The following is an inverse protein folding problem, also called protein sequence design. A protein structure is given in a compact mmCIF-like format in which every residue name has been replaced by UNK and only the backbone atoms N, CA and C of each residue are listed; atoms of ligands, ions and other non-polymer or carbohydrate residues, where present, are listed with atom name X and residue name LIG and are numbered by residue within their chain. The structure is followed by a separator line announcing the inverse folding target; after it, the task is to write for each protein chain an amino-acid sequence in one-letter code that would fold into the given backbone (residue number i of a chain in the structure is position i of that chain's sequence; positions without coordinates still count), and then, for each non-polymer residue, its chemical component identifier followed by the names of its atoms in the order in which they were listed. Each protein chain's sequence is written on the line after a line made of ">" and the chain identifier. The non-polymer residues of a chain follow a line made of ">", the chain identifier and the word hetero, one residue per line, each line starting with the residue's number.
data_IF_121686452904
#
_entry.id   IF_121686452904
#
_cell.length_a   1.000
_cell.length_b   1.000
_cell.length_c   1.000
_cell.angle_alpha   90.00
_cell.angle_beta   90.00
_cell.angle_gamma   90.00
#
_symmetry.space_group_name_H-M   'P 1'
#
loop_
_entity.id
_entity.type
_entity.pdbx_description
1 polymer ?
#
# COMPACT_ATOMS: atom_id res chain seq x y z
N UNK A 1 -41.99 -10.32 8.12
CA UNK A 1 -40.55 -10.29 9.17
C UNK A 1 -40.37 -9.11 10.39
N UNK A 2 -40.71 -8.11 10.29
CA UNK A 2 -40.98 -7.54 11.30
C UNK A 2 -41.55 -7.75 12.86
N UNK A 3 -42.69 -8.80 12.98
CA UNK A 3 -43.30 -8.93 14.32
C UNK A 3 -41.96 -10.06 14.89
N UNK A 4 -42.17 -11.13 14.05
CA UNK A 4 -41.21 -12.16 14.85
C UNK A 4 -39.81 -11.75 15.28
N UNK A 5 -39.21 -11.31 14.50
CA UNK A 5 -37.77 -10.78 14.89
C UNK A 5 -37.79 -9.80 16.37
N UNK A 6 -38.74 -9.02 16.19
CA UNK A 6 -39.12 -8.12 17.66
C UNK A 6 -39.49 -8.93 18.78
N UNK A 7 -40.15 -10.68 18.63
CA UNK A 7 -40.63 -11.28 19.42
C UNK A 7 -39.23 -12.03 19.83
N UNK A 8 -38.76 -12.56 18.94
CA UNK A 8 -37.37 -13.36 19.90
C UNK A 8 -36.14 -12.32 20.52
N UNK A 9 -36.55 -11.13 20.18
CA UNK A 9 -35.45 -10.42 21.13
C UNK A 9 -35.85 -9.75 22.32
N UNK A 10 -37.39 -9.77 22.17
CA UNK A 10 -37.96 -9.42 23.81
C UNK A 10 -37.75 -10.50 25.06
N UNK A 11 -37.75 -11.57 24.43
CA UNK A 11 -37.23 -12.78 25.29
C UNK A 11 -35.95 -12.27 25.91
N UNK A 12 -34.69 -11.69 25.59
CA UNK A 12 -33.78 -11.25 26.32
C UNK A 12 -33.98 -10.15 27.60
N UNK A 13 -33.29 -10.59 29.09
CA UNK A 13 -32.98 -9.18 29.41
C UNK A 13 -32.50 -7.69 28.92
N UNK A 14 -33.10 -6.48 28.53
CA UNK A 14 -32.21 -5.54 28.07
C UNK A 14 -31.01 -5.21 28.68
N UNK A 15 -30.45 -5.51 29.69
CA UNK A 15 -29.17 -5.66 30.27
C UNK A 15 -27.76 -6.77 29.20
N UNK A 16 -28.64 -7.82 28.78
CA UNK A 16 -27.66 -8.77 28.00
C UNK A 16 -27.25 -8.19 26.46
N UNK A 17 -25.90 -7.90 26.72
CA UNK A 17 -25.56 -7.21 24.85
C UNK A 17 -25.79 -8.33 23.88
N UNK A 18 -27.07 -8.93 23.44
CA UNK A 18 -27.31 -10.03 22.93
C UNK A 18 -26.81 -9.91 21.39
N UNK A 19 -27.05 -8.47 21.21
CA UNK A 19 -26.31 -8.49 19.54
C UNK A 19 -24.73 -8.59 19.48
N UNK A 20 -24.08 -8.20 20.67
CA UNK A 20 -22.55 -7.99 20.83
C UNK A 20 -22.16 -8.99 20.91
N UNK A 21 -22.73 -10.04 21.74
CA UNK A 21 -22.43 -11.88 21.67
C UNK A 21 -22.85 -12.26 20.50
N UNK A 22 -23.36 -12.29 19.78
CA UNK A 22 -23.51 -12.63 18.64
C UNK A 22 -22.15 -12.44 17.45
N UNK A 23 -22.13 -11.39 17.55
CA UNK A 23 -21.09 -11.08 16.48
C UNK A 23 -20.06 -11.22 17.07
N UNK A 24 -19.39 -11.13 18.67
CA UNK A 24 -18.31 -12.05 18.74
C UNK A 24 -18.32 -13.37 18.63
N UNK A 25 -19.45 -14.00 19.12
CA UNK A 25 -19.35 -15.58 18.59
C UNK A 25 -19.30 -15.64 17.10
N UNK A 26 -19.80 -15.18 16.03
CA UNK A 26 -19.69 -15.14 14.78
C UNK A 26 -18.06 -14.93 14.37
N UNK A 27 -17.44 -14.15 14.75
CA UNK A 27 -16.38 -13.56 14.68
C UNK A 27 -15.47 -14.87 14.99
N UNK A 28 -15.75 -15.03 16.24
CA UNK A 28 -14.41 -16.29 16.79
C UNK A 28 -14.74 -17.27 16.15
N UNK A 29 -16.08 -18.06 15.85
CA UNK A 29 -16.20 -19.19 14.99
C UNK A 29 -15.92 -19.01 14.12
N UNK A 30 -16.06 -18.11 12.96
CA UNK A 30 -15.76 -17.68 11.18
C UNK A 30 -13.71 -17.77 11.76
N UNK A 31 -13.26 -17.68 12.26
CA UNK A 31 -12.04 -17.57 12.42
C UNK A 31 -11.35 -18.83 12.82
N UNK A 32 -11.79 -19.36 14.06
CA UNK A 32 -11.48 -20.91 14.49
C UNK A 32 -11.66 -21.78 13.05
N UNK A 33 -12.96 -21.78 12.49
CA UNK A 33 -13.18 -22.40 11.01
C UNK A 33 -11.77 -21.92 10.38
N UNK A 34 -11.56 -20.65 9.72
CA UNK A 34 -10.57 -20.55 9.07
C UNK A 34 -9.31 -20.83 9.59
N UNK A 35 -9.07 -20.52 10.63
CA UNK A 35 -7.48 -21.18 11.08
C UNK A 35 -7.38 -22.60 11.28
N UNK A 36 -8.50 -23.38 11.50
CA UNK A 36 -8.44 -25.10 11.36
C UNK A 36 -7.89 -25.53 10.50
N UNK A 37 -8.49 -24.55 8.93
CA UNK A 37 -8.31 -25.81 7.33
C UNK A 37 -7.01 -24.56 7.27
N UNK A 38 -6.84 -23.22 7.22
CA UNK A 38 -5.62 -22.20 7.43
C UNK A 38 -4.25 -22.67 7.19
N UNK A 39 -3.30 -23.35 7.16
CA UNK A 39 -1.96 -23.36 8.38
C UNK A 39 -1.17 -22.43 7.84
N UNK A 40 -1.79 -21.02 7.82
CA UNK A 40 -1.19 -20.01 7.92
C UNK A 40 -0.52 -19.79 9.50
N UNK A 41 0.77 -19.29 9.84
CA UNK A 41 1.19 -19.08 11.20
C UNK A 41 1.42 -17.32 10.71
N UNK A 42 0.85 -16.65 10.95
CA UNK A 42 0.73 -15.05 10.90
C UNK A 42 2.21 -14.69 11.46
N UNK A 43 2.18 -14.95 12.74
CA UNK A 43 3.78 -14.97 13.76
C UNK A 43 4.72 -15.15 13.08
N UNK A 44 5.04 -16.40 12.48
CA UNK A 44 6.11 -16.61 11.63
C UNK A 44 6.58 -15.79 10.97
N UNK A 45 5.60 -15.61 9.92
CA UNK A 45 5.31 -14.82 8.87
C UNK A 45 6.00 -13.32 8.84
N UNK A 46 5.37 -12.99 9.88
CA UNK A 46 5.72 -11.40 10.34
C UNK A 46 7.53 -11.21 10.93
N UNK A 47 7.78 -11.99 12.24
CA UNK A 47 8.78 -12.44 12.45
C UNK A 47 10.07 -12.60 11.03
N UNK A 48 9.60 -12.68 10.02
CA UNK A 48 10.91 -13.06 8.82
C UNK A 48 11.03 -11.75 8.62
N UNK A 49 10.49 -10.28 8.61
CA UNK A 49 10.48 -8.90 7.83
C UNK A 49 10.45 -8.21 8.93
N UNK A 50 10.00 -8.19 10.06
CA UNK A 50 9.70 -7.33 11.16
C UNK A 50 10.66 -7.32 12.73
N UNK A 51 10.89 -6.52 13.00
CA UNK A 51 12.20 -6.98 13.74
C UNK A 51 11.07 -6.82 15.68
N UNK A 52 10.87 -8.30 15.62
CA UNK A 52 10.41 -8.63 16.76
C UNK A 52 8.79 -9.16 16.47
N UNK A 53 8.87 -9.28 15.07
CA UNK A 53 7.27 -9.76 14.20
C UNK A 53 6.46 -7.95 14.91
N UNK A 54 7.48 -6.72 14.94
CA UNK A 54 6.38 -5.47 15.15
C UNK A 54 6.55 -4.52 13.50
N UNK A 55 5.51 -3.90 13.13
CA UNK A 55 5.78 -2.82 12.36
C UNK A 55 6.20 -1.05 12.51
N UNK A 56 7.16 -1.23 13.10
CA UNK A 56 7.77 -0.12 14.41
C UNK A 56 7.47 1.10 13.86
N UNK A 57 7.94 0.91 12.14
CA UNK A 57 7.76 2.15 11.05
C UNK A 57 6.32 2.57 10.65
N UNK A 58 5.26 1.82 10.91
CA UNK A 58 3.64 1.82 10.60
C UNK A 58 3.04 2.54 11.94
N UNK A 59 3.31 1.54 13.58
CA UNK A 59 3.76 2.50 14.48
C UNK A 59 3.84 3.57 15.15
N UNK A 60 4.99 3.89 14.51
CA UNK A 60 5.63 5.25 14.77
C UNK A 60 4.92 6.51 13.93
N UNK A 61 4.58 6.11 12.71
CA UNK A 61 4.20 7.34 12.06
C UNK A 61 2.29 7.30 12.51
N UNK A 62 2.07 6.40 12.75
CA UNK A 62 0.35 6.51 13.12
C UNK A 62 0.58 7.16 14.68
N UNK A 63 1.29 7.11 15.30
CA UNK A 63 1.41 7.59 16.90
C UNK A 63 1.83 9.00 17.03
N UNK A 64 2.75 9.67 15.35
CA UNK A 64 2.93 11.05 15.15
C UNK A 64 1.60 11.40 14.79
N UNK A 65 0.74 10.66 13.60
CA UNK A 65 -0.32 11.51 12.96
C UNK A 65 -1.38 11.49 14.38
N UNK A 66 -1.70 10.38 15.40
CA UNK A 66 -2.46 10.91 16.13
C UNK A 66 -1.79 11.77 17.16
N UNK A 67 -0.24 11.78 18.04
CA UNK A 67 -0.20 13.23 18.29
C UNK A 67 -0.18 14.30 17.72
N UNK A 68 -0.27 14.76 16.69
CA UNK A 68 -0.68 16.00 15.95
C UNK A 68 -2.43 16.15 16.08
N UNK A 69 -2.90 15.28 15.62
CA UNK A 69 -4.47 15.25 15.72
C UNK A 69 -4.55 15.45 17.28
N UNK A 70 -4.19 14.95 18.44
CA UNK A 70 -5.05 15.14 19.79
C UNK A 70 -4.58 16.10 20.60
N UNK A 71 -2.93 16.87 20.16
CA UNK A 71 -2.48 17.88 21.21
C UNK A 71 -2.59 18.89 20.05
N UNK A 72 -1.99 18.78 18.98
CA UNK A 72 -1.51 19.96 18.27
C UNK A 72 -2.79 20.78 17.46
N UNK A 73 -3.71 19.97 17.48
CA UNK A 73 -5.30 20.47 16.77
C UNK A 73 -6.15 20.47 18.22
N UNK A 74 -6.01 20.50 19.22
CA UNK A 74 -6.84 20.22 20.51
C UNK A 74 -7.74 19.03 20.33
N UNK A 75 -8.01 17.95 19.47
CA UNK A 75 -8.58 16.55 19.27
C UNK A 75 -8.78 15.87 20.56
N UNK A 76 -8.29 16.18 21.86
CA UNK A 76 -8.51 15.58 22.78
C UNK A 76 -10.06 16.37 23.61
N UNK A 77 -9.98 17.68 23.20
CA UNK A 77 -11.09 18.67 23.70
C UNK A 77 -12.02 18.41 23.28
N UNK A 78 -11.71 18.41 21.04
CA UNK A 78 -12.89 18.65 20.22
C UNK A 78 -12.14 17.72 19.56
N UNK A 79 -13.14 16.73 19.53
CA UNK A 79 -12.35 15.17 19.00
C UNK A 79 -13.48 15.34 17.48
N UNK A 80 -14.55 16.11 17.28
CA UNK A 80 -15.30 16.22 16.14
C UNK A 80 -15.20 17.31 15.49
N UNK A 81 -14.37 18.13 15.77
CA UNK A 81 -13.90 19.82 15.40
C UNK A 81 -12.90 20.31 15.71
N UNK A 82 -11.55 19.41 15.54
CA UNK A 82 -10.51 20.37 15.83
C UNK A 82 -10.11 21.40 15.02
N UNK A 83 -8.96 22.04 15.42
CA UNK A 83 -8.36 23.23 15.41
C UNK A 83 -8.32 22.71 13.84
N UNK A 84 -8.46 23.80 12.65
CA UNK A 84 -7.99 23.20 11.33
C UNK A 84 -8.04 24.40 10.35
N UNK A 85 -7.98 25.71 10.86
CA UNK A 85 -7.77 26.91 9.56
C UNK A 85 -6.49 27.13 9.66
N UNK A 86 -5.84 27.30 10.64
CA UNK A 86 -4.11 27.28 10.53
C UNK A 86 -3.55 26.18 9.56
N UNK A 87 -3.95 24.90 9.59
CA UNK A 87 -3.68 23.82 9.21
C UNK A 87 -3.45 23.08 7.58
N UNK A 88 -4.73 24.39 7.19
CA UNK A 88 -5.14 24.28 5.71
C UNK A 88 -4.02 24.67 4.99
N UNK A 89 -3.85 24.09 3.73
CA UNK A 89 -3.25 24.63 2.33
C UNK A 89 -3.78 25.51 1.86
N UNK A 90 -4.61 26.67 2.04
CA UNK A 90 -5.45 27.59 1.22
C UNK A 90 -4.51 28.49 0.44
N UNK A 91 -3.02 28.48 0.30
CA UNK A 91 -2.34 28.83 -0.26
C UNK A 91 -0.91 29.01 -0.38
N UNK A 92 -0.17 29.15 -1.47
CA UNK A 92 1.27 28.85 -1.52
C UNK A 92 1.70 29.70 -0.57
N UNK A 93 1.54 30.94 -0.23
CA UNK A 93 1.76 31.97 0.70
C UNK A 93 1.28 31.17 2.20
N UNK A 94 1.18 30.07 2.33
CA UNK A 94 0.61 29.53 3.93
C UNK A 94 1.64 28.53 4.24
N UNK A 95 2.78 28.74 4.10
CA UNK A 95 3.71 27.28 4.40
C UNK A 95 3.42 26.69 5.58
N UNK A 96 2.97 27.14 6.50
CA UNK A 96 2.20 26.23 8.06
C UNK A 96 1.46 25.50 7.55
N UNK A 97 0.33 26.23 6.18
CA UNK A 97 -0.48 25.31 6.04
C UNK A 97 0.41 23.71 5.07
N UNK A 98 0.85 24.57 4.30
CA UNK A 98 1.80 23.97 3.06
C UNK A 98 2.10 22.39 4.05
N UNK A 99 3.66 23.04 5.52
CA UNK A 99 4.05 21.72 5.60
C UNK A 99 3.00 20.38 6.81
N UNK A 100 2.11 21.05 7.02
CA UNK A 100 1.09 20.41 8.54
C UNK A 100 -0.21 20.29 7.77
N UNK A 101 -0.66 20.76 6.32
CA UNK A 101 -1.75 20.16 6.17
C UNK A 101 -1.88 18.39 5.87
N UNK A 102 -0.64 17.81 5.58
CA UNK A 102 -0.81 16.33 5.33
C UNK A 102 -0.75 15.88 6.66
N UNK A 103 -0.41 16.27 7.85
CA UNK A 103 0.16 15.64 9.24
C UNK A 103 -1.63 16.14 10.21
N UNK A 104 -2.26 16.97 9.82
CA UNK A 104 -3.92 17.31 10.37
C UNK A 104 -5.09 16.95 9.50
N UNK A 105 -6.10 17.07 11.04
CA UNK A 105 -7.08 16.36 9.99
C UNK A 105 -8.23 17.25 10.26
N UNK A 106 -10.08 16.94 9.62
CA UNK A 106 -10.58 17.86 9.83
C UNK A 106 -11.97 17.85 10.71
N UNK A 107 -11.23 16.38 11.18
CA UNK A 107 -12.57 15.65 12.43
C UNK A 107 -12.34 13.83 13.17
N UNK A 108 -12.74 13.65 13.49
CA UNK A 108 -12.18 12.01 14.24
C UNK A 108 -12.73 11.19 13.12
N UNK A 109 -13.98 11.25 12.27
CA UNK A 109 -13.72 9.83 11.08
C UNK A 109 -12.57 10.19 10.18
N UNK A 110 -12.23 11.65 10.00
CA UNK A 110 -10.98 11.53 8.97
C UNK A 110 -9.72 10.83 9.23
N UNK A 111 -9.43 11.22 10.42
CA UNK A 111 -7.77 10.52 11.17
C UNK A 111 -7.97 9.13 11.35
N UNK A 112 -9.13 8.36 11.86
CA UNK A 112 -9.49 7.45 11.70
C UNK A 112 -9.10 6.64 10.46
N UNK A 113 -10.07 7.07 10.08
CA UNK A 113 -9.51 6.55 8.33
C UNK A 113 -8.48 6.37 7.78
N UNK A 114 -7.10 7.63 8.17
CA UNK A 114 -6.05 7.82 7.80
C UNK A 114 -5.21 6.63 8.58
N UNK A 115 -5.50 6.66 10.26
CA UNK A 115 -5.28 5.45 10.86
C UNK A 115 -5.20 3.94 10.83
N UNK A 116 -6.52 3.78 10.33
CA UNK A 116 -7.12 2.62 9.60
C UNK A 116 -5.92 2.29 8.40
N UNK A 117 -6.32 3.36 7.17
CA UNK A 117 -5.22 2.98 5.93
C UNK A 117 -4.01 2.73 6.56
N UNK A 118 -3.13 3.59 7.52
CA UNK A 118 -2.11 3.23 7.61
C UNK A 118 -1.27 1.94 8.21
N UNK A 119 -2.31 1.49 9.20
CA UNK A 119 -2.36 0.41 9.65
C UNK A 119 -2.48 -1.24 9.09
N UNK A 120 -3.14 -0.76 7.91
CA UNK A 120 -3.70 -1.72 7.13
C UNK A 120 -2.86 -1.84 5.73
N UNK A 121 -2.75 -0.51 5.16
CA UNK A 121 -1.75 -0.96 3.73
C UNK A 121 -0.31 -0.12 4.25
N UNK A 122 -0.13 0.63 5.43
CA UNK A 122 1.71 0.75 5.85
C UNK A 122 1.81 -0.64 6.48
N UNK A 123 1.39 -1.23 6.79
CA UNK A 123 2.16 -2.43 7.32
C UNK A 123 2.45 -3.23 6.25
N UNK A 124 1.77 -3.50 5.19
CA UNK A 124 2.04 -3.85 3.54
C UNK A 124 3.09 -3.44 3.12
N UNK A 125 3.15 -2.45 3.37
CA UNK A 125 4.27 -1.48 2.52
C UNK A 125 5.46 -1.48 3.34
N UNK A 126 5.83 -1.50 4.91
CA UNK A 126 7.00 -1.66 6.24
C UNK A 126 7.00 -3.20 5.86
N UNK A 127 6.24 -4.38 5.55
CA UNK A 127 6.26 -5.59 5.14
C UNK A 127 7.29 -5.86 3.92
N UNK A 128 6.73 -5.07 3.12
CA UNK A 128 7.55 -5.09 1.67
C UNK A 128 9.27 -4.54 2.04
N UNK A 129 9.09 -3.31 2.67
CA UNK A 129 10.49 -2.67 2.57
C UNK A 129 11.54 -3.45 3.48
N UNK A 130 10.65 -4.23 4.54
CA UNK A 130 11.12 -5.35 5.29
C UNK A 130 12.53 -4.25 6.72
N UNK A 131 12.63 -4.62 7.96
CA UNK A 131 13.86 -4.44 8.78
C UNK A 131 14.96 -5.11 8.85
N UNK A 132 14.86 -6.11 7.89
CA UNK A 132 16.41 -7.08 7.39
C UNK A 132 16.79 -6.54 6.13
N UNK A 133 17.53 -7.05 5.59
CA UNK A 133 18.24 -6.75 4.28
C UNK A 133 18.05 -8.39 3.72
N UNK A 134 17.74 -8.10 2.61
CA UNK A 134 18.13 -9.43 1.72
C UNK A 134 19.16 -9.94 1.83
N UNK A 135 19.56 -11.45 2.18
CA UNK A 135 21.02 -12.03 2.15
C UNK A 135 21.32 -11.74 0.82
N UNK A 136 22.70 -11.72 0.69
CA UNK A 136 24.17 -11.30 1.55
C UNK A 136 25.41 -11.01 -0.19
N UNK A 137 26.01 -10.29 0.32
CA UNK A 137 27.32 -9.90 -0.40
C UNK A 137 27.99 -10.39 0.64
N UNK A 138 29.04 -11.37 0.51
CA UNK A 138 30.09 -12.42 0.46
C UNK A 138 31.09 -11.38 1.24
N UNK A 139 31.25 -10.30 0.91
CA UNK A 139 32.69 -9.08 1.09
C UNK A 139 32.22 -8.19 2.03
N UNK A 140 31.41 -8.35 3.24
CA UNK A 140 30.88 -7.26 4.43
C UNK A 140 31.77 -7.31 6.02
N UNK A 141 32.07 -8.60 5.96
CA UNK A 141 33.43 -8.98 6.84
C UNK A 141 34.43 -8.10 6.94
N UNK A 142 34.72 -7.68 6.14
CA UNK A 142 36.27 -6.95 6.18
C UNK A 142 35.38 -5.04 5.96
N UNK A 143 34.89 -4.59 6.74
CA UNK A 143 34.80 -3.47 7.36
C UNK A 143 34.35 -3.16 8.97
N UNK A 144 35.90 -3.73 9.83
CA UNK A 144 35.31 -3.22 11.29
C UNK A 144 37.23 -2.16 10.92
N UNK A 145 36.63 -0.96 10.47
CA UNK A 145 37.55 0.22 10.68
C UNK A 145 36.88 1.56 9.65
N UNK A 146 35.62 1.89 10.08
CA UNK A 146 35.62 3.68 9.27
C UNK A 146 34.35 4.02 10.63
N UNK A 147 34.22 5.34 11.30
CA UNK A 147 33.44 5.83 11.88
C UNK A 147 31.64 5.73 12.05
N UNK A 148 31.00 6.11 12.85
CA UNK A 148 30.37 5.77 13.06
C UNK A 148 29.35 6.13 11.90
N UNK A 149 29.19 5.89 10.57
CA UNK A 149 28.26 6.06 9.62
C UNK A 149 26.77 4.64 9.40
N UNK A 150 25.74 4.99 10.42
CA UNK A 150 24.82 4.17 10.45
C UNK A 150 24.08 3.46 8.77
N UNK A 151 24.81 2.80 8.53
CA UNK A 151 24.10 2.01 7.22
C UNK A 151 22.70 1.25 6.78
N UNK A 152 21.94 1.06 5.74
CA UNK A 152 20.94 0.55 5.33
C UNK A 152 20.81 -0.93 5.98
N UNK A 153 21.98 -0.93 6.02
CA UNK A 153 21.73 -2.75 6.50
C UNK A 153 21.17 -3.13 8.39
N UNK A 154 21.28 -1.86 9.41
CA UNK A 154 21.22 -1.93 10.10
C UNK A 154 19.46 -1.90 10.51
N UNK A 155 18.78 -2.43 11.06
CA UNK A 155 17.48 -2.87 11.31
C UNK A 155 16.80 -1.21 11.77
N UNK A 156 17.37 -0.75 12.80
CA UNK A 156 16.48 0.55 13.15
C UNK A 156 16.97 1.69 11.98
N UNK A 157 17.49 1.76 11.30
CA UNK A 157 18.58 2.64 10.36
C UNK A 157 17.03 2.55 9.44
N UNK A 158 16.52 1.33 8.75
CA UNK A 158 15.36 0.74 8.08
C UNK A 158 14.09 1.17 8.74
N UNK A 159 14.04 1.20 9.68
CA UNK A 159 12.68 1.59 10.46
C UNK A 159 12.51 3.38 10.25
N UNK A 160 14.28 3.72 10.26
CA UNK A 160 13.96 5.22 10.76
C UNK A 160 13.32 5.94 8.53
N UNK A 161 14.38 5.30 7.63
CA UNK A 161 13.80 5.05 6.80
C UNK A 161 12.67 5.66 6.53
N UNK A 162 11.79 4.27 6.76
CA UNK A 162 10.40 3.93 6.91
C UNK A 162 9.28 5.49 7.00
N UNK A 163 9.89 5.48 8.58
CA UNK A 163 9.12 7.03 9.23
C UNK A 163 9.56 8.28 8.14
N UNK A 164 11.05 8.49 7.80
CA UNK A 164 11.25 9.74 7.44
C UNK A 164 10.78 9.50 5.93
N UNK A 165 10.79 8.53 5.13
CA UNK A 165 10.09 8.43 3.81
C UNK A 165 8.11 8.73 3.76
N UNK A 166 8.13 8.40 5.07
CA UNK A 166 6.60 8.64 4.62
C UNK A 166 6.33 10.29 5.18
N UNK A 167 7.32 10.89 6.16
CA UNK A 167 7.08 11.99 6.91
C UNK A 167 7.22 13.01 5.61
N UNK A 168 8.13 12.53 4.31
CA UNK A 168 8.46 13.24 2.89
C UNK A 168 7.42 13.33 2.06
N UNK A 169 6.90 12.36 2.03
CA UNK A 169 5.90 11.75 0.60
C UNK A 169 5.07 13.35 1.41
N UNK A 170 4.24 12.84 2.84
CA UNK A 170 3.52 13.75 3.18
C UNK A 170 4.11 15.15 3.14
N UNK A 171 5.02 15.54 3.05
CA UNK A 171 5.52 16.96 2.94
C UNK A 171 5.17 17.07 1.41
N UNK A 172 5.55 16.11 0.21
CA UNK A 172 5.78 16.88 -0.82
C UNK A 172 3.90 16.39 -1.33
N UNK A 173 3.34 15.75 -0.61
CA UNK A 173 1.68 15.76 -0.75
C UNK A 173 0.99 17.22 -0.70
N UNK A 174 1.59 17.80 0.51
CA UNK A 174 1.29 19.11 0.66
C UNK A 174 1.80 20.07 -0.15
N UNK A 175 3.35 20.26 -0.33
CA UNK A 175 3.44 21.35 -1.78
C UNK A 175 2.62 21.19 -2.91
N UNK A 176 2.59 20.17 -3.30
CA UNK A 176 2.16 19.92 -4.68
C UNK A 176 -0.03 19.50 -4.31
N UNK A 177 -0.11 20.33 -3.26
CA UNK A 177 -1.71 19.87 -2.90
C UNK A 177 -2.24 21.38 -3.83
N UNK A 178 -3.22 21.53 -4.70
CA UNK A 178 -4.51 22.47 -4.70
C UNK A 178 -5.23 22.61 -4.66
N UNK A 179 -5.40 23.57 -3.30
CA UNK A 179 -6.84 24.43 -2.48
C UNK A 179 -6.56 23.62 -1.42
N UNK A 180 -7.55 23.87 -0.59
CA UNK A 180 -7.52 23.81 0.95
C UNK A 180 -7.75 22.11 1.40
N UNK A 181 -6.49 21.22 0.95
CA UNK A 181 -6.10 20.07 1.66
C UNK A 181 -5.90 20.22 3.47
N UNK A 182 -6.15 18.84 3.79
CA UNK A 182 -5.84 18.40 5.00
C UNK A 182 -6.25 16.72 4.92
N UNK A 183 -4.96 16.83 5.94
CA UNK A 183 -5.11 14.76 5.91
C UNK A 183 -4.04 14.17 5.25
N UNK A 184 -3.79 12.61 5.97
CA UNK A 184 -2.72 11.91 5.78
C UNK A 184 -2.88 10.93 4.51
N UNK A 185 -3.93 11.25 3.81
CA UNK A 185 -3.95 10.02 2.38
C UNK A 185 -3.49 10.19 1.48
N UNK A 186 -2.49 10.98 1.32
CA UNK A 186 -1.45 11.12 0.22
C UNK A 186 -0.32 10.11 0.39
N UNK A 187 -0.12 9.76 2.04
CA UNK A 187 1.14 9.35 2.28
C UNK A 187 0.35 7.44 2.05
N UNK A 188 -0.60 7.41 2.32
CA UNK A 188 -1.72 6.09 2.34
C UNK A 188 -1.61 5.79 1.34
N UNK A 189 -1.57 6.25 0.07
CA UNK A 189 -2.02 6.06 -1.02
C UNK A 189 -0.57 5.44 -1.84
N UNK A 190 -0.09 6.23 -1.34
CA UNK A 190 1.83 5.94 -1.19
C UNK A 190 2.57 4.51 -0.89
N UNK A 191 1.82 4.09 0.38
CA UNK A 191 1.85 2.64 0.65
C UNK A 191 1.42 1.54 -0.47
N UNK A 192 -0.27 2.44 -0.70
CA UNK A 192 -0.87 1.29 -1.79
C UNK A 192 -0.35 1.40 -3.38
N UNK A 193 0.30 2.34 -3.88
CA UNK A 193 1.35 2.06 -4.85
C UNK A 193 2.58 1.66 -4.54
N UNK A 194 2.97 1.76 -3.70
CA UNK A 194 4.25 0.94 -3.51
C UNK A 194 3.95 -0.55 -3.29
N UNK A 195 3.28 -0.92 -2.80
CA UNK A 195 2.43 -2.58 -2.34
C UNK A 195 2.15 -3.33 -3.59
N UNK A 196 1.24 -2.38 -4.44
CA UNK A 196 0.64 -2.57 -5.50
C UNK A 196 2.15 -3.31 -6.59
N UNK A 197 2.63 -3.16 -6.58
CA UNK A 197 3.63 -3.20 -7.55
C UNK A 197 4.28 -4.38 -7.17
N UNK A 198 4.76 -5.05 -5.67
CA UNK A 198 4.81 -6.20 -5.63
C UNK A 198 3.70 -7.03 -5.30
N UNK A 199 2.66 -6.83 -4.52
CA UNK A 199 1.37 -7.88 -3.91
C UNK A 199 0.20 -6.94 -4.09
N UNK A 200 -0.35 -6.77 -5.65
CA UNK A 200 -1.28 -6.50 -6.34
C UNK A 200 -2.21 -6.74 -5.45
N UNK A 201 -2.78 -8.04 -5.71
CA UNK A 201 -4.35 -8.89 -4.87
C UNK A 201 -3.84 -8.69 -3.43
N UNK A 202 -2.85 -8.73 -2.85
CA UNK A 202 -2.73 -8.70 -1.05
C UNK A 202 -2.45 -6.79 -0.98
N UNK A 203 -2.47 -5.95 -1.63
CA UNK A 203 -3.04 -4.51 -1.18
C UNK A 203 -4.26 -4.56 -1.09
N UNK A 204 -4.88 -5.29 -2.08
CA UNK A 204 -6.38 -5.12 -2.57
C UNK A 204 -7.14 -5.77 -1.32
N UNK A 205 -6.69 -6.92 -0.93
CA UNK A 205 -7.23 -7.58 -0.06
C UNK A 205 -7.40 -6.69 1.13
N UNK A 206 -5.50 -6.44 1.76
CA UNK A 206 -5.96 -5.31 2.92
C UNK A 206 -6.53 -4.32 2.91
N UNK A 207 -6.65 -3.53 1.75
CA UNK A 207 -7.60 -2.26 2.33
C UNK A 207 -9.04 -3.02 2.31
N UNK A 208 -9.62 -4.15 1.35
CA UNK A 208 -10.88 -4.59 2.46
C UNK A 208 -11.07 -5.02 3.31
N UNK A 209 -10.03 -5.54 4.25
CA UNK A 209 -10.18 -5.81 5.65
C UNK A 209 -10.11 -4.94 6.18
N UNK A 210 -9.83 -3.53 5.62
CA UNK A 210 -10.07 -2.36 6.84
C UNK A 210 -11.22 -1.84 7.02
N UNK A 211 -11.92 -2.35 5.90
CA UNK A 211 -13.65 -1.76 5.70
C UNK A 211 -14.30 -3.18 6.58
N UNK A 212 -13.54 -4.46 6.82
CA UNK A 212 -14.52 -4.96 7.40
C UNK A 212 -14.33 -4.77 8.56
N UNK A 213 -12.72 -4.52 9.32
CA UNK A 213 -13.08 -3.77 10.87
C UNK A 213 -13.57 -2.86 11.24
N UNK A 214 -13.60 -1.78 9.57
CA UNK A 214 -14.52 -0.56 10.16
C UNK A 214 -16.26 -1.02 10.30
N UNK A 215 -16.77 -2.29 10.04
CA UNK A 215 -18.15 -2.81 9.70
C UNK A 215 -18.07 -3.34 11.28
N UNK A 216 -17.19 -4.33 11.65
CA UNK A 216 -16.60 -4.83 12.99
C UNK A 216 -16.99 -3.79 14.23
N UNK A 217 -16.44 -2.47 13.98
CA UNK A 217 -16.12 -1.85 15.24
C UNK A 217 -17.40 -0.90 14.90
N UNK A 218 -18.02 -0.72 14.15
CA UNK A 218 -19.51 0.00 13.95
C UNK A 218 -20.40 -0.67 14.66
N UNK A 219 -20.71 -1.82 14.17
CA UNK A 219 -21.35 -3.12 14.49
C UNK A 219 -21.25 -3.13 16.22
N UNK A 220 -20.10 -3.16 16.89
CA UNK A 220 -19.91 -3.20 17.99
C UNK A 220 -20.57 -2.03 18.75
N UNK A 221 -20.26 -0.03 18.09
CA UNK A 221 -20.27 0.86 18.78
C UNK A 221 -21.93 0.98 18.92
N UNK A 222 -22.38 0.77 17.58
CA UNK A 222 -23.95 0.99 17.33
C UNK A 222 -24.79 -0.09 16.52
N UNK A 223 -24.97 -1.28 17.72
CA UNK A 223 -25.37 -2.55 17.18
C UNK A 223 -26.57 -2.41 16.28
N UNK A 224 -27.81 -1.75 16.80
CA UNK A 224 -28.86 -1.10 16.18
C UNK A 224 -28.68 0.69 15.65
N UNK A 225 -29.40 0.57 14.55
CA UNK A 225 -29.22 2.00 14.31
C UNK A 225 -30.55 2.35 13.73
N UNK A 226 -31.22 3.45 14.75
CA UNK A 226 -32.63 4.11 13.97
C UNK A 226 -32.35 5.46 12.79
N UNK A 227 -33.14 5.45 11.96
CA UNK A 227 -32.96 6.61 11.17
C UNK A 227 -34.54 6.93 10.63
N UNK A 228 -34.57 8.47 10.90
CA UNK A 228 -36.00 8.88 10.03
C UNK A 228 -35.59 9.59 8.88
N UNK A 229 -36.03 9.96 7.99
CA UNK A 229 -36.02 10.69 6.45
C UNK A 229 -35.72 12.43 6.96
N UNK A 230 -35.18 12.85 6.94
CA UNK A 230 -34.78 14.43 6.91
C UNK A 230 -34.20 14.86 5.52
N UNK A 231 -34.39 16.26 5.58
CA UNK A 231 -33.96 17.41 4.41
C UNK A 231 -32.64 17.27 4.91
N UNK A 232 -31.65 17.25 4.03
CA UNK A 232 -30.35 17.57 4.51
C UNK A 232 -29.80 18.03 3.11
N UNK A 233 -28.70 19.33 3.52
CA UNK A 233 -27.59 19.63 2.43
C UNK A 233 -26.26 18.97 2.55
N UNK A 234 -26.32 17.81 1.06
CA UNK A 234 -25.42 16.85 0.96
C UNK A 234 -24.22 17.33 -0.20
N UNK A 235 -23.06 17.76 0.06
CA UNK A 235 -22.34 17.72 -0.89
C UNK A 235 -21.84 16.35 -1.62
N UNK A 236 -22.10 16.12 -2.57
CA UNK A 236 -21.37 14.92 -3.40
C UNK A 236 -19.90 14.48 -2.72
N UNK A 237 -20.52 13.16 -2.21
CA UNK A 237 -19.36 12.69 -1.09
C UNK A 237 -17.12 12.85 -2.33
N UNK A 238 -17.35 12.60 -3.81
CA UNK A 238 -17.03 13.00 -4.51
C UNK A 238 -16.19 14.57 -4.53
N UNK A 239 -16.93 15.46 -4.39
CA UNK A 239 -16.20 16.41 -4.44
C UNK A 239 -15.82 17.04 -2.89
N UNK A 240 -15.68 16.32 -1.87
CA UNK A 240 -14.77 16.56 -1.35
C UNK A 240 -13.24 15.77 -1.12
N UNK A 241 -13.18 15.40 -2.51
CA UNK A 241 -11.93 13.87 -2.45
C UNK A 241 -10.43 14.56 -2.79
N UNK A 242 -9.42 14.85 -2.19
CA UNK A 242 -8.23 15.28 -3.16
C UNK A 242 -7.69 14.28 -3.55
N UNK A 243 -8.38 14.60 -4.42
CA UNK A 243 -8.09 13.18 -5.83
C UNK A 243 -6.29 13.46 -6.28
N UNK A 244 -6.06 14.63 -6.45
CA UNK A 244 -4.69 15.28 -6.86
C UNK A 244 -3.86 14.51 -6.03
N UNK A 245 -4.20 14.73 -4.66
CA UNK A 245 -2.93 14.21 -3.71
C UNK A 245 -3.31 12.84 -3.32
N UNK A 246 -4.12 12.29 -3.74
CA UNK A 246 -4.25 10.59 -3.48
C UNK A 246 -3.31 10.38 -4.77
N UNK A 247 -3.39 10.74 -6.35
CA UNK A 247 -3.04 10.39 -7.23
C UNK A 247 -1.30 10.74 -6.82
N UNK A 248 -0.82 11.88 -6.69
CA UNK A 248 0.11 12.23 -6.90
C UNK A 248 0.81 10.98 -5.20
N UNK A 249 0.21 10.99 -4.18
CA UNK A 249 1.13 9.51 -3.32
C UNK A 249 1.15 8.32 -4.10
N UNK A 250 0.12 7.83 -4.75
CA UNK A 250 -0.08 6.89 -5.82
C UNK A 250 0.82 6.82 -6.70
N UNK A 251 1.41 7.47 -7.26
CA UNK A 251 2.65 7.79 -7.82
C UNK A 251 3.62 7.80 -7.75
N UNK A 252 4.22 8.24 -6.55
CA UNK A 252 5.42 8.58 -5.50
C UNK A 252 5.61 7.02 -5.12
N UNK A 253 4.61 6.32 -4.77
CA UNK A 253 4.31 5.29 -4.09
C UNK A 253 5.16 4.01 -5.19
N UNK A 254 4.32 3.95 -6.22
CA UNK A 254 4.50 3.33 -7.31
C UNK A 254 6.35 3.31 -7.87
N UNK A 255 6.63 4.20 -8.12
CA UNK A 255 7.99 4.66 -8.75
C UNK A 255 8.64 3.93 -7.56
N UNK A 256 8.87 4.36 -6.04
CA UNK A 256 9.34 3.25 -5.48
C UNK A 256 9.15 1.76 -5.41
N UNK A 257 8.08 1.67 -5.44
CA UNK A 257 7.51 0.18 -5.77
C UNK A 257 8.61 -0.61 -6.71
N UNK A 258 8.49 0.14 -8.27
CA UNK A 258 8.76 0.10 -9.35
C UNK A 258 10.45 -0.03 -9.26
N UNK A 259 11.06 0.92 -8.43
CA UNK A 259 12.65 0.44 -8.32
C UNK A 259 13.14 -0.64 -7.25
N UNK A 260 12.25 -0.77 -6.09
CA UNK A 260 12.54 -2.15 -5.50
C UNK A 260 12.21 -3.30 -5.59
N UNK A 261 11.63 -3.53 -6.70
CA UNK A 261 10.73 -4.80 -7.94
C UNK A 261 12.15 -5.01 -8.36
N UNK A 262 12.19 -4.16 -9.06
CA UNK A 262 13.46 -4.09 -10.49
C UNK A 262 15.28 -4.56 -9.33
N UNK A 263 14.77 -3.54 -8.64
CA UNK A 263 16.71 -4.16 -7.66
C UNK A 263 16.10 -5.51 -6.82
N UNK A 264 15.36 -5.95 -6.86
CA UNK A 264 14.92 -7.48 -6.11
C UNK A 264 14.80 -8.65 -7.19
N UNK A 265 14.56 -7.92 -8.77
CA UNK A 265 14.60 -8.57 -10.19
C UNK A 265 13.53 -9.85 -9.17
N UNK A 266 12.29 -10.14 -8.66
CA UNK A 266 11.03 -10.32 -8.35
C UNK A 266 9.84 -9.30 -8.51
N UNK A 267 9.10 -9.61 -10.07
CA UNK A 267 8.04 -8.96 -10.27
C UNK A 267 6.61 -9.38 -10.45
N UNK A 268 6.02 -9.34 -10.03
CA UNK A 268 4.24 -9.71 -9.95
C UNK A 268 3.75 -10.37 -11.76
N UNK A 269 3.26 -11.43 -11.66
CA UNK A 269 2.59 -11.57 -13.09
C UNK A 269 1.58 -10.27 -13.85
N UNK A 270 1.95 -9.67 -14.61
CA UNK A 270 1.34 -8.60 -15.50
C UNK A 270 -0.33 -7.92 -15.22
N UNK A 271 -0.72 -9.35 -15.54
CA UNK A 271 -2.57 -9.26 -15.37
C UNK A 271 -2.57 -9.46 -14.12
N UNK A 272 -2.27 -10.31 -13.27
CA UNK A 272 -2.88 -9.74 -11.72
C UNK A 272 -1.91 -8.24 -11.16
N UNK A 273 -1.40 -7.69 -11.85
CA UNK A 273 -0.87 -6.55 -11.24
C UNK A 273 -1.44 -5.55 -12.03
N UNK A 274 -1.93 -5.16 -13.47
CA UNK A 274 -3.25 -4.64 -13.84
C UNK A 274 -4.45 -4.65 -13.35
N UNK A 275 -5.02 -5.80 -12.93
CA UNK A 275 -6.04 -5.95 -12.07
C UNK A 275 -6.40 -5.31 -10.85
N UNK A 276 -4.56 -5.61 -10.19
CA UNK A 276 -4.70 -4.90 -8.62
C UNK A 276 -5.19 -3.39 -8.90
N UNK A 277 -4.20 -2.84 -9.55
CA UNK A 277 -3.94 -1.58 -9.89
C UNK A 277 -5.60 -1.01 -10.08
N UNK A 278 -5.92 -1.80 -11.08
CA UNK A 278 -7.69 -1.16 -11.75
C UNK A 278 -8.53 -1.35 -10.43
N UNK A 279 -8.57 -2.21 -10.01
CA UNK A 279 -9.42 -2.62 -8.83
C UNK A 279 -9.25 -1.44 -7.31
N UNK A 280 -8.39 -1.43 -7.38
CA UNK A 280 -7.52 0.03 -6.29
C UNK A 280 -8.01 1.28 -6.75
N UNK A 281 -7.51 1.40 -7.73
CA UNK A 281 -8.27 2.81 -8.17
C UNK A 281 -9.49 3.26 -8.49
N UNK A 282 -10.44 2.26 -8.66
CA UNK A 282 -12.03 2.17 -8.62
C UNK A 282 -11.90 2.57 -7.77
N UNK A 283 -11.58 1.48 -6.57
CA UNK A 283 -12.68 1.16 -5.14
C UNK A 283 -12.51 2.60 -4.57
N UNK A 284 -11.07 3.12 -4.74
CA UNK A 284 -11.05 4.32 -4.19
C UNK A 284 -11.34 5.58 -5.08
N UNK A 285 -11.77 5.17 -5.44
CA UNK A 285 -12.68 6.93 -6.34
C UNK A 285 -11.33 7.73 -7.17
N UNK A 286 -10.37 7.21 -7.72
CA UNK A 286 -9.52 7.46 -8.72
C UNK A 286 -10.20 8.35 -9.73
N UNK A 287 -10.98 8.03 -10.07
CA UNK A 287 -12.10 7.89 -11.33
C UNK A 287 -12.83 9.15 -11.27
N UNK A 288 -12.97 9.69 -10.07
CA UNK A 288 -14.07 10.76 -9.31
C UNK A 288 -13.41 12.31 -10.01
N UNK A 289 -12.85 12.65 -11.14
CA UNK A 289 -12.64 13.55 -11.75
C UNK A 289 -13.84 14.61 -11.72
N UNK A 290 -13.74 16.17 -10.94
CA UNK A 290 -14.76 17.00 -11.53
C UNK A 290 -14.44 18.33 -11.38
N UNK A 291 -15.05 19.46 -11.80
CA UNK A 291 -14.98 20.67 -11.61
C UNK A 291 -16.51 21.24 -10.81
N UNK A 292 -15.88 22.64 -9.64
CA UNK A 292 -17.03 23.03 -9.28
C UNK A 292 -17.47 24.30 -10.34
N UNK A 293 -18.84 24.19 -10.11
CA UNK A 293 -19.52 25.17 -11.12
C UNK A 293 -19.96 26.57 -10.88
N UNK A 294 -19.88 26.88 -9.38
CA UNK A 294 -20.80 27.60 -8.23
C UNK A 294 -21.99 27.32 -7.82
N UNK A 295 -22.53 27.85 -7.28
CA UNK A 295 -23.89 27.99 -6.67
C UNK A 295 -23.85 26.51 -5.98
N UNK A 296 -23.13 25.55 -5.55
CA UNK A 296 -22.82 24.52 -4.79
C UNK A 296 -23.10 23.06 -5.86
N UNK A 297 -23.21 23.77 -7.21
CA UNK A 297 -23.13 22.77 -8.23
C UNK A 297 -21.26 22.28 -8.82
N UNK A 298 -21.65 21.06 -9.06
CA UNK A 298 -20.18 20.09 -9.70
C UNK A 298 -20.23 19.15 -10.87
N UNK A 299 -19.32 19.18 -11.79
CA UNK A 299 -19.39 18.55 -12.96
C UNK A 299 -18.64 17.34 -12.82
N UNK A 300 -19.08 16.23 -13.00
CA UNK A 300 -18.68 14.98 -12.72
C UNK A 300 -18.05 14.43 -14.30
N UNK A 301 -16.75 14.60 -14.38
CA UNK A 301 -16.17 13.76 -15.59
C UNK A 301 -15.82 12.38 -15.66
N UNK A 302 -17.38 11.62 -15.49
CA UNK A 302 -16.95 10.27 -15.21
C UNK A 302 -16.33 9.00 -16.44
N UNK A 303 -16.74 9.52 -17.21
CA UNK A 303 -16.21 8.26 -18.47
C UNK A 303 -14.41 8.92 -18.09
N UNK A 304 -14.07 10.22 -18.20
CA UNK A 304 -12.80 10.79 -18.42
C UNK A 304 -11.50 10.32 -17.54
N UNK A 305 -12.20 10.39 -16.42
CA UNK A 305 -11.86 9.72 -15.10
C UNK A 305 -11.61 7.70 -14.71
N UNK A 306 -12.41 7.28 -15.59
CA UNK A 306 -12.52 5.96 -15.71
C UNK A 306 -11.72 5.67 -16.80
N UNK A 307 -11.19 6.08 -17.78
CA UNK A 307 -10.19 6.13 -18.93
C UNK A 307 -8.92 6.22 -18.42
N UNK A 308 -8.71 7.97 -17.27
CA UNK A 308 -7.30 7.55 -17.01
C UNK A 308 -7.26 6.56 -16.02
N UNK A 309 -7.87 6.03 -15.19
CA UNK A 309 -7.65 4.45 -14.41
C UNK A 309 -6.99 3.52 -15.02
N UNK A 310 -7.71 3.39 -16.02
CA UNK A 310 -7.42 2.37 -17.34
C UNK A 310 -6.09 2.29 -17.52
N UNK A 311 -5.95 3.59 -18.28
CA UNK A 311 -4.59 3.94 -18.60
C UNK A 311 -3.26 4.04 -17.75
N UNK A 312 -3.42 4.64 -16.37
CA UNK A 312 -2.65 4.21 -15.20
C UNK A 312 -2.88 2.84 -14.75
N UNK A 313 -3.80 2.24 -15.12
CA UNK A 313 -3.15 0.54 -14.94
C UNK A 313 -2.48 -0.05 -15.85
N UNK A 314 -2.48 0.19 -17.26
CA UNK A 314 -1.60 -0.43 -18.27
C UNK A 314 -0.14 0.28 -18.47
N UNK A 315 -0.11 1.67 -17.79
CA UNK A 315 1.04 1.74 -17.71
C UNK A 315 2.02 1.60 -16.66
N UNK A 316 1.66 1.23 -15.60
CA UNK A 316 2.52 1.10 -14.03
C UNK A 316 2.73 -0.40 -14.36
N UNK A 317 1.91 -1.18 -15.39
CA UNK A 317 1.96 -2.49 -15.81
C UNK A 317 3.03 -2.82 -16.76
N UNK A 318 3.30 -1.77 -17.49
CA UNK A 318 4.45 -1.57 -18.95
C UNK A 318 5.62 -1.13 -18.14
N UNK A 319 5.55 -0.17 -17.18
CA UNK A 319 6.46 0.28 -16.17
C UNK A 319 7.32 -0.84 -15.42
N UNK A 320 6.57 -1.50 -14.67
CA UNK A 320 7.25 -2.57 -14.32
C UNK A 320 7.67 -4.01 -15.27
N UNK A 321 7.07 -4.46 -16.34
CA UNK A 321 7.23 -5.86 -16.90
C UNK A 321 8.33 -5.47 -17.69
N UNK A 322 8.39 -4.28 -18.29
CA UNK A 322 9.96 -3.73 -19.26
C UNK A 322 11.05 -4.06 -19.02
N UNK A 323 12.08 -4.84 -19.88
CA UNK A 323 12.91 -5.25 -19.89
C UNK A 323 14.08 -4.07 -19.18
N UNK A 324 15.02 -4.61 -18.75
CA UNK A 324 15.94 -3.07 -18.54
C UNK A 324 16.67 -3.57 -19.65
N UNK A 325 16.50 -3.92 -20.73
CA UNK A 325 17.37 -3.60 -22.37
C UNK A 325 17.45 -2.01 -22.70
N UNK A 326 18.15 -1.00 -22.69
CA UNK A 326 18.50 -0.06 -23.39
C UNK A 326 17.60 -0.22 -24.74
N UNK A 327 16.62 0.75 -25.05
CA UNK A 327 16.08 0.61 -26.47
C UNK A 327 16.95 0.74 -27.48
N UNK A 328 18.02 1.54 -27.57
CA UNK A 328 18.85 2.10 -28.16
C UNK A 328 20.17 0.37 -27.64
N UNK A 329 20.48 -0.48 -28.51
CA UNK A 329 21.35 -1.56 -28.49
C UNK A 329 22.46 -0.46 -27.98
N UNK A 330 23.47 -1.04 -26.99
CA UNK A 330 24.89 -0.50 -27.15
C UNK A 330 25.15 -1.65 -28.39
N UNK A 331 25.54 -0.89 -29.87
CA UNK A 331 26.83 -1.39 -30.55
C UNK A 331 27.93 -2.12 -29.80
N UNK A 332 27.71 -3.27 -29.38
CA UNK A 332 28.91 -4.22 -29.08
C UNK A 332 29.69 -4.02 -30.24
N UNK A 333 30.93 -3.24 -29.83
CA UNK A 333 32.26 -3.46 -31.00
C UNK A 333 32.48 -4.76 -31.47
N UNK A 334 32.09 -5.49 -32.52
CA UNK A 334 32.49 -6.65 -32.94
C UNK A 334 33.82 -6.81 -32.42
N UNK A 335 33.70 -8.04 -31.97
CA UNK A 335 35.20 -8.24 -31.46
C UNK A 335 35.82 -9.07 -32.42
N UNK A 336 36.32 -8.62 -33.37
CA UNK A 336 37.07 -9.57 -34.63
C UNK A 336 37.07 -10.95 -34.51
N UNK A 337 36.48 -11.21 -34.65
CA UNK A 337 36.85 -13.33 -34.59
C UNK A 337 38.30 -13.18 -35.33
N UNK A 338 39.61 -13.01 -34.59
CA UNK A 338 40.64 -13.49 -35.25
C UNK A 338 41.11 -14.82 -35.45
N UNK A 339 40.11 -15.31 -36.32
CA UNK A 339 41.17 -16.97 -36.95
C UNK A 339 42.20 -17.00 -36.55
N UNK A 340 42.99 -17.49 -35.99
CA UNK A 340 44.89 -17.55 -36.46
C UNK A 340 44.79 -18.62 -36.81
N UNK A 341 44.79 -18.34 -38.24
CA UNK A 341 45.25 -20.01 -38.84
C UNK A 341 46.64 -20.26 -38.68
N UNK A 342 46.86 -21.03 -38.17
CA UNK A 342 48.48 -21.47 -37.73
C UNK A 342 48.37 -23.16 -37.75
N UNK A 343 49.11 -23.31 -38.98
CA UNK A 343 49.09 -24.96 -39.34
C UNK A 343 50.40 -25.46 -38.94
N UNK A 344 50.30 -26.60 -38.70
CA UNK A 344 51.71 -27.96 -38.51
C UNK A 344 52.36 -28.07 -36.96
N UNK A 345 52.33 -28.64 -36.20
CA UNK A 345 52.72 -29.89 -36.35
C UNK A 345 52.13 -31.05 -35.11
N UNK A 346 51.93 -31.98 -35.93
CA UNK A 346 51.81 -33.93 -35.32
C UNK A 346 52.40 -34.00 -34.19
N UNK A 347 51.42 -34.93 -33.31
CA UNK A 347 51.65 -35.86 -32.44
C UNK A 347 50.47 -36.75 -32.52
N UNK A 348 50.88 -38.30 -32.97
CA UNK A 348 49.46 -39.14 -32.78
C UNK A 348 49.47 -39.37 -31.22
N UNK A 349 47.97 -39.49 -30.26
CA UNK A 349 48.54 -40.79 -29.65
C UNK A 349 46.49 -41.46 -29.89
N UNK A 350 46.57 -42.56 -30.17
CA UNK A 350 45.35 -43.15 -29.79
C UNK A 350 44.96 -43.54 -28.73
N UNK A 351 43.46 -43.09 -28.53
CA UNK A 351 42.53 -44.15 -27.67
C UNK A 351 41.12 -43.53 -27.35
N UNK A 352 40.16 -44.30 -28.30
CA UNK A 352 39.43 -44.94 -27.92
C UNK A 352 38.17 -45.23 -27.56
N UNK A 353 36.98 -45.62 -28.14
CA UNK A 353 35.30 -45.21 -28.19
C UNK A 353 34.88 -45.56 -26.98
N UNK A 354 33.55 -44.82 -26.77
CA UNK A 354 32.08 -45.06 -26.52
C UNK A 354 30.96 -44.40 -26.82
N UNK A 355 29.91 -44.95 -27.00
CA UNK A 355 28.49 -44.94 -26.94
C UNK A 355 27.91 -43.15 -26.54
N UNK A 356 27.58 -42.77 -27.70
CA UNK A 356 25.76 -42.72 -27.69
C UNK A 356 25.02 -42.84 -26.24
N UNK A 357 24.41 -41.63 -25.83
CA UNK A 357 22.24 -41.91 -26.28
C UNK A 357 21.73 -40.32 -25.56
N UNK A 358 20.79 -40.13 -26.58
CA UNK A 358 19.61 -39.63 -26.48
C UNK A 358 19.90 -38.21 -25.28
N UNK A 359 18.82 -36.97 -25.74
CA UNK A 359 17.36 -36.77 -26.44
C UNK A 359 16.23 -37.04 -25.37
N UNK A 360 16.05 -35.52 -25.24
CA UNK A 360 14.28 -35.17 -24.69
C UNK A 360 14.22 -35.09 -23.20
N UNK A 361 13.92 -34.12 -22.65
CA UNK A 361 12.35 -33.70 -22.00
C UNK A 361 11.90 -31.87 -22.26
N UNK A 362 11.04 -31.83 -22.51
CA UNK A 362 10.53 -30.95 -22.68
C UNK A 362 8.69 -31.45 -22.25
N UNK A 363 8.20 -30.19 -21.36
CA UNK A 363 7.11 -30.67 -20.74
C UNK A 363 7.42 -30.84 -18.65
N UNK A 364 7.15 -29.91 -17.98
CA UNK A 364 5.56 -29.50 -17.91
C UNK A 364 5.36 -28.06 -17.26
N UNK A 365 4.37 -27.63 -17.92
CA UNK A 365 3.13 -26.16 -17.41
C UNK A 365 1.85 -27.19 -16.80
N UNK A 366 2.04 -26.77 -15.23
CA UNK A 366 1.22 -26.90 -14.05
C UNK A 366 1.24 -27.38 -13.15
N UNK A 367 0.96 -26.02 -12.25
CA UNK A 367 0.17 -26.30 -11.07
C UNK A 367 1.48 -26.55 -9.33
N UNK A 368 2.01 -25.29 -8.77
CA UNK A 368 1.14 -25.44 -7.51
C UNK A 368 1.28 -23.97 -6.96
N UNK A 369 0.57 -24.23 -5.76
CA UNK A 369 -0.68 -22.89 -5.45
C UNK A 369 0.28 -21.70 -5.17
#
# INVERSE_FOLDING_TARGET
>A
MQPLFRLAISIFPSWLPVYDLLLVGAIVLSFGIARWFGGFDPVRVARTRFRWGIPWGTLSISGFVLFVYLFVQNGITYPNAPTVIPFRAWSYFSPTGIVMSPFTHANRGHVTGNIVGTLTVGVLAEYLWSHYPEKRTSNASTSLKRGFVPTLAHPSVRILAFVVGSLVVGLLSGVFSLGPTIGFSGVVFAYAGFTLMRYPLGTVLVLLSGRVLSLVYQSIKNPTVTQAGQPQFVTPWWAGISLQGHALGLFIGALCGIYLVRRRSVRPNGLRLWSGVLIFAVFEGMWAMYIPLGGSQFKLFRAIGAAAVFLLAALLTIAVQSSDQPLFGRSNPVQGRCTESRGRLARRHRCGGCSVQSIYCFRSIIGDY
#
